data_IF_634989670275
#
_entry.id   IF_634989670275
#
_cell.length_a   1.000
_cell.length_b   1.000
_cell.length_c   1.000
_cell.angle_alpha   90.00
_cell.angle_beta   90.00
_cell.angle_gamma   90.00
#
_symmetry.space_group_name_H-M   'P 1'
#
loop_
_entity.id
_entity.type
_entity.pdbx_description
1 polymer ?
#
# COMPACT_ATOMS: atom_id res chain seq x y z
N UNK A 1 -11.27 10.49 7.62
CA UNK A 1 -9.84 10.07 8.39
C UNK A 1 -9.48 9.15 9.20
N UNK A 2 -9.25 7.81 9.42
CA UNK A 2 -9.13 7.02 9.76
C UNK A 2 -8.29 6.76 10.71
N UNK A 3 -7.43 7.52 10.71
CA UNK A 3 -5.57 7.83 10.98
C UNK A 3 -5.02 8.44 11.19
N UNK A 4 -4.51 9.19 12.20
CA UNK A 4 -3.69 10.38 12.35
C UNK A 4 -2.08 9.73 12.23
N UNK A 5 -1.07 10.90 11.64
CA UNK A 5 0.12 10.50 11.59
C UNK A 5 1.04 10.08 12.90
N UNK A 6 0.50 10.15 13.83
CA UNK A 6 0.86 10.15 15.04
C UNK A 6 0.13 8.95 16.12
N UNK A 7 -0.79 8.53 15.77
CA UNK A 7 -1.41 6.97 15.76
C UNK A 7 -0.57 5.88 14.77
N UNK A 8 -0.68 6.32 13.67
CA UNK A 8 0.47 5.26 12.61
C UNK A 8 1.70 4.85 12.96
N UNK A 9 2.47 6.03 13.55
CA UNK A 9 3.68 6.23 14.75
C UNK A 9 3.67 4.92 16.01
N UNK A 10 2.50 5.52 16.56
CA UNK A 10 2.33 4.61 17.68
C UNK A 10 1.90 3.03 17.77
N UNK A 11 1.07 2.97 16.40
CA UNK A 11 1.21 1.60 16.18
C UNK A 11 2.42 0.73 15.69
N UNK A 12 3.78 1.26 15.56
CA UNK A 12 4.91 0.66 15.60
C UNK A 12 4.99 0.63 14.13
N UNK A 13 4.65 0.83 13.31
CA UNK A 13 5.11 0.88 11.27
C UNK A 13 6.08 1.84 11.34
N UNK A 14 6.78 0.99 10.29
CA UNK A 14 7.67 1.96 9.91
C UNK A 14 7.81 3.19 9.37
N UNK A 15 8.49 4.53 9.85
CA UNK A 15 8.66 5.66 9.01
C UNK A 15 9.47 6.03 7.95
N UNK A 16 8.87 5.65 6.56
CA UNK A 16 10.43 5.61 5.71
C UNK A 16 10.20 6.98 5.39
N UNK A 17 11.88 7.56 5.64
CA UNK A 17 12.01 8.80 5.50
C UNK A 17 12.17 9.24 4.49
N UNK A 18 11.48 9.32 3.21
CA UNK A 18 11.44 9.95 2.18
C UNK A 18 9.64 9.88 1.36
N UNK A 19 9.32 9.09 2.73
CA UNK A 19 7.69 9.19 2.12
C UNK A 19 6.56 10.05 2.42
N UNK A 20 5.43 10.74 1.65
CA UNK A 20 4.48 11.50 2.03
C UNK A 20 3.40 10.44 3.29
N UNK A 21 3.78 10.40 4.33
CA UNK A 21 3.08 9.76 5.19
C UNK A 21 1.71 10.65 5.40
N UNK A 22 0.97 12.05 5.41
CA UNK A 22 0.07 12.26 5.06
C UNK A 22 -0.64 11.85 3.76
N UNK A 23 -0.12 11.97 2.90
CA UNK A 23 -0.65 11.89 1.44
C UNK A 23 -0.85 9.97 1.11
N UNK A 24 0.04 9.63 1.90
CA UNK A 24 -0.52 7.94 2.03
C UNK A 24 -1.48 7.84 2.71
N UNK A 25 -1.72 8.19 4.30
CA UNK A 25 -2.90 8.49 5.12
C UNK A 25 -4.04 8.59 3.99
N UNK A 26 -3.98 9.93 3.49
CA UNK A 26 -5.28 10.54 3.10
C UNK A 26 -5.41 9.29 1.57
N UNK A 27 -4.49 8.72 0.79
CA UNK A 27 -5.45 8.38 -0.08
C UNK A 27 -5.56 6.49 0.80
N UNK A 28 -5.21 5.86 1.63
CA UNK A 28 -5.70 5.12 2.45
C UNK A 28 -6.52 5.04 2.63
N UNK A 29 -7.07 6.77 3.51
CA UNK A 29 -8.65 6.75 3.73
C UNK A 29 -10.00 7.07 2.51
N UNK A 30 -9.24 7.22 1.73
CA UNK A 30 -10.17 7.07 -0.06
C UNK A 30 -10.25 5.65 -0.23
N UNK A 31 -9.23 4.73 -0.14
CA UNK A 31 -9.71 3.48 -0.78
C UNK A 31 -10.21 2.75 0.19
N UNK A 32 -10.08 3.06 1.91
CA UNK A 32 -11.12 2.14 2.84
C UNK A 32 -12.39 2.74 2.62
N UNK A 33 -12.45 3.87 2.73
CA UNK A 33 -13.59 4.53 2.32
C UNK A 33 -14.12 3.92 1.29
N UNK A 34 -14.15 3.56 0.06
CA UNK A 34 -14.55 3.45 -1.06
C UNK A 34 -15.39 1.88 -1.19
N UNK A 35 -13.87 1.31 -0.55
CA UNK A 35 -14.26 -0.21 -0.34
C UNK A 35 -15.67 -0.49 0.81
N UNK A 36 -15.38 0.24 1.90
CA UNK A 36 -16.59 -0.06 2.99
C UNK A 36 -17.96 0.95 2.62
N UNK A 37 -18.04 1.47 1.81
CA UNK A 37 -19.05 2.34 1.60
C UNK A 37 -19.73 3.22 2.73
N UNK A 38 -18.54 4.05 3.58
CA UNK A 38 -18.25 4.55 4.28
C UNK A 38 -18.81 3.99 5.94
N UNK A 39 -18.23 3.13 5.83
CA UNK A 39 -18.97 1.90 7.15
C UNK A 39 -17.86 1.70 8.07
N UNK A 40 -16.59 2.22 7.42
CA UNK A 40 -15.35 2.05 8.30
C UNK A 40 -15.11 3.46 9.18
N UNK A 41 -15.79 4.69 8.62
CA UNK A 41 -15.78 5.88 9.36
C UNK A 41 -16.64 5.67 10.60
N UNK A 42 -17.62 4.99 10.59
CA UNK A 42 -18.93 5.25 11.51
C UNK A 42 -18.81 4.19 12.63
N UNK A 43 -17.55 2.50 11.83
CA UNK A 43 -17.03 2.07 13.10
C UNK A 43 -15.86 2.69 13.91
N UNK A 44 -15.74 3.75 13.42
CA UNK A 44 -14.45 4.18 13.59
C UNK A 44 -15.12 5.55 14.92
N UNK A 45 -16.10 6.15 14.54
CA UNK A 45 -16.75 7.13 15.32
C UNK A 45 -17.59 6.28 16.67
N UNK A 46 -18.33 5.40 16.41
CA UNK A 46 -18.67 4.20 17.39
C UNK A 46 -17.31 4.05 18.24
N UNK A 47 -16.38 3.69 18.01
CA UNK A 47 -15.37 3.39 18.57
C UNK A 47 -15.25 2.31 19.38
N UNK A 48 -14.63 1.49 20.19
CA UNK A 48 -14.05 0.26 20.82
C UNK A 48 -13.40 -0.88 19.13
N UNK A 49 -13.64 -2.04 19.76
CA UNK A 49 -12.60 -2.60 19.20
C UNK A 49 -12.67 -2.81 17.54
N UNK A 50 -13.92 -2.63 16.75
CA UNK A 50 -14.14 -2.44 15.01
C UNK A 50 -13.42 -1.31 14.86
N UNK A 51 -13.42 -0.27 15.58
CA UNK A 51 -12.58 0.96 15.33
C UNK A 51 -11.18 0.74 15.23
N UNK A 52 -10.21 0.01 16.60
CA UNK A 52 -8.97 -0.55 16.21
C UNK A 52 -8.24 -1.22 14.91
N UNK A 53 -9.43 -2.31 14.78
CA UNK A 53 -9.41 -3.09 13.50
C UNK A 53 -9.50 -2.05 12.34
N UNK A 54 -10.20 -1.18 12.55
CA UNK A 54 -9.97 -0.43 10.97
C UNK A 54 -9.17 0.57 10.93
N UNK A 55 -8.74 1.03 11.86
CA UNK A 55 -7.25 1.42 12.11
C UNK A 55 -5.80 0.94 11.57
N UNK A 56 -6.05 -0.21 12.16
CA UNK A 56 -5.18 -1.28 11.46
C UNK A 56 -4.94 -1.44 10.15
N UNK A 57 -6.48 -1.77 9.95
CA UNK A 57 -6.11 -1.83 8.34
C UNK A 57 -6.16 -0.31 7.67
N UNK A 58 -6.22 0.80 8.35
CA UNK A 58 -5.68 1.91 7.65
C UNK A 58 -4.20 2.28 7.80
N UNK A 59 -3.90 1.62 8.82
CA UNK A 59 -1.51 1.61 8.76
C UNK A 59 -1.48 0.54 8.07
N UNK A 60 -2.14 -0.61 7.63
CA UNK A 60 -1.32 -1.13 7.11
C UNK A 60 -1.26 -1.26 5.28
N UNK A 61 -2.72 -0.65 4.72
CA UNK A 61 -3.17 0.26 3.50
C UNK A 61 -2.01 1.23 3.46
N UNK A 62 -1.71 2.24 4.17
CA UNK A 62 -0.62 3.34 4.59
C UNK A 62 0.56 3.01 4.23
N UNK A 63 1.17 1.78 5.18
CA UNK A 63 2.45 1.45 5.09
C UNK A 63 2.65 0.47 3.89
N UNK A 64 1.57 -0.11 2.94
CA UNK A 64 2.02 -0.90 1.54
C UNK A 64 1.96 0.52 0.59
N UNK A 65 1.04 2.09 0.42
CA UNK A 65 1.39 2.29 -0.29
C UNK A 65 2.40 3.21 0.02
N UNK A 66 3.33 3.77 0.84
CA UNK A 66 4.84 4.36 1.34
C UNK A 66 5.69 3.06 0.65
N UNK A 67 5.74 1.76 0.85
CA UNK A 67 6.51 0.98 0.30
C UNK A 67 6.35 0.97 -1.38
N UNK A 68 5.24 1.39 -1.88
CA UNK A 68 4.85 1.51 -3.07
C UNK A 68 5.42 2.64 -3.89
N UNK A 69 5.51 3.62 -3.32
CA UNK A 69 6.13 4.99 -3.27
C UNK A 69 7.79 4.60 -3.65
N UNK A 70 8.26 4.16 -2.41
CA UNK A 70 9.76 4.11 -2.34
C UNK A 70 10.09 3.15 -3.95
N UNK A 71 10.01 2.19 -3.78
CA UNK A 71 9.73 1.39 -5.51
C UNK A 71 9.51 2.45 -6.68
N UNK A 72 9.00 2.90 -6.73
CA UNK A 72 8.94 3.96 -7.55
C UNK A 72 10.00 4.65 -7.53
N UNK A 73 10.21 5.84 -6.56
CA UNK A 73 11.34 6.50 -6.84
C UNK A 73 12.34 6.16 -6.59
N UNK A 74 13.00 4.88 -6.27
CA UNK A 74 13.98 3.70 -6.93
C UNK A 74 14.17 3.29 -8.16
N UNK A 75 13.17 2.84 -9.36
CA UNK A 75 12.71 2.75 -10.38
C UNK A 75 13.03 4.25 -11.34
N UNK A 76 12.56 5.38 -10.81
CA UNK A 76 12.73 6.45 -11.60
C UNK A 76 14.01 6.85 -11.04
N UNK A 77 15.26 7.05 -9.97
CA UNK A 77 16.35 6.72 -10.26
C UNK A 77 17.35 5.80 -10.98
N UNK A 78 16.95 4.83 -11.28
CA UNK A 78 17.64 4.01 -12.49
C UNK A 78 18.11 4.49 -13.85
N UNK A 79 17.84 5.65 -14.00
CA UNK A 79 18.02 6.40 -15.40
C UNK A 79 19.36 6.84 -15.32
N UNK A 80 20.64 5.86 -15.63
CA UNK A 80 21.59 6.22 -16.30
C UNK A 80 22.51 5.00 -16.56
N UNK A 81 22.50 4.22 -17.17
CA UNK A 81 23.49 3.60 -17.99
C UNK A 81 23.46 2.75 -18.95
N UNK A 82 22.82 3.42 -20.31
CA UNK A 82 22.80 2.84 -21.56
C UNK A 82 23.90 2.93 -22.27
N UNK A 83 25.00 2.26 -22.26
CA UNK A 83 26.26 2.12 -23.22
C UNK A 83 25.52 1.95 -24.50
N UNK A 84 26.13 3.40 -25.01
CA UNK A 84 25.72 3.55 -26.44
C UNK A 84 26.78 3.34 -27.28
N UNK A 85 26.73 2.04 -28.07
CA UNK A 85 28.21 2.05 -28.82
C UNK A 85 27.79 2.71 -30.08
N UNK A 86 28.29 3.61 -31.32
CA UNK A 86 27.90 4.15 -32.24
C UNK A 86 29.42 3.82 -33.05
N UNK A 87 28.29 3.14 -34.39
CA UNK A 87 29.40 2.61 -35.23
C UNK A 87 29.07 3.12 -36.53
N UNK A 88 29.47 4.06 -37.26
CA UNK A 88 29.30 4.82 -38.35
C UNK A 88 27.80 5.54 -37.99
N UNK A 89 26.78 5.73 -38.92
CA UNK A 89 25.12 5.88 -39.25
C UNK A 89 24.44 4.99 -38.25
N UNK A 90 24.82 4.08 -38.04
CA UNK A 90 23.74 3.44 -37.11
C UNK A 90 23.97 2.89 -35.88
N UNK A 91 23.37 3.54 -35.33
CA UNK A 91 22.67 3.18 -33.34
C UNK A 91 22.39 2.04 -32.98
N UNK A 92 23.54 0.90 -32.30
CA UNK A 92 22.52 0.19 -31.48
C UNK A 92 22.79 0.32 -30.25
N UNK A 93 21.52 0.25 -29.68
CA UNK A 93 20.97 0.50 -28.09
C UNK A 93 21.12 -1.03 -27.61
N UNK A 94 22.17 -1.63 -26.96
CA UNK A 94 21.83 -2.61 -26.19
C UNK A 94 20.73 -2.20 -25.12
N UNK A 95 19.69 -2.32 -25.13
CA UNK A 95 18.89 -2.73 -24.22
C UNK A 95 19.56 -3.92 -23.12
N UNK A 96 20.23 -3.53 -22.34
CA UNK A 96 20.24 -4.96 -21.53
C UNK A 96 18.36 -5.42 -21.17
N UNK A 97 17.85 -6.34 -21.62
CA UNK A 97 16.79 -6.77 -21.09
C UNK A 97 17.04 -7.62 -20.21
N UNK A 98 17.36 -6.80 -18.58
CA UNK A 98 17.18 -7.91 -17.57
C UNK A 98 16.30 -8.98 -17.75
N UNK A 99 16.45 -9.98 -17.94
CA UNK A 99 14.71 -10.47 -17.87
C UNK A 99 13.81 -9.69 -17.22
N UNK A 100 12.39 -9.36 -17.70
CA UNK A 100 11.34 -8.53 -17.11
C UNK A 100 11.08 -9.96 -16.35
N UNK A 101 11.70 -9.84 -14.91
CA UNK A 101 11.20 -10.85 -13.52
C UNK A 101 9.85 -9.71 -14.12
N UNK A 102 8.85 -10.51 -14.34
CA UNK A 102 7.51 -10.42 -14.42
C UNK A 102 7.50 -10.14 -12.49
N UNK A 103 7.32 -8.86 -12.70
CA UNK A 103 7.76 -7.95 -10.89
C UNK A 103 6.90 -8.73 -10.26
N UNK A 104 7.96 -10.03 -9.48
CA UNK A 104 7.18 -10.89 -8.31
C UNK A 104 6.97 -9.36 -7.58
N UNK A 105 5.82 -9.32 -7.85
CA UNK A 105 4.57 -8.80 -7.01
C UNK A 105 4.57 -9.65 -5.69
N UNK A 106 5.68 -9.36 -4.71
CA UNK A 106 6.12 -10.17 -3.36
C UNK A 106 5.00 -10.79 -2.77
N UNK A 107 4.70 -11.83 -2.36
CA UNK A 107 3.68 -12.51 -1.77
C UNK A 107 3.40 -11.23 -0.46
N UNK A 108 4.13 -10.76 -0.52
CA UNK A 108 4.20 -9.80 1.18
C UNK A 108 2.99 -9.01 0.61
N UNK A 109 3.21 -8.46 -0.64
CA UNK A 109 2.33 -6.76 -0.77
C UNK A 109 1.02 -7.66 -0.97
N UNK A 110 0.43 -8.63 -1.46
CA UNK A 110 -0.58 -9.47 -1.51
C UNK A 110 -1.09 -9.70 -0.11
N UNK A 111 -0.15 -10.31 0.69
CA UNK A 111 -0.82 -10.52 2.20
C UNK A 111 -1.36 -9.56 3.09
N UNK A 112 -0.21 -7.82 2.71
CA UNK A 112 -0.80 -7.08 3.74
C UNK A 112 -2.01 -6.31 2.88
N UNK A 113 -2.46 -6.57 1.27
CA UNK A 113 -3.68 -6.53 0.92
C UNK A 113 -5.02 -7.03 1.64
N UNK A 114 -4.63 -8.37 1.68
CA UNK A 114 -5.50 -9.98 2.00
C UNK A 114 -5.51 -8.94 3.90
N UNK A 115 -4.51 -9.18 4.59
CA UNK A 115 -4.66 -8.31 5.73
C UNK A 115 -5.61 -6.72 5.78
N UNK A 116 -5.51 -5.80 5.17
CA UNK A 116 -6.56 -5.08 5.06
C UNK A 116 -7.77 -5.38 4.79
N UNK A 117 -8.03 -6.46 3.85
CA UNK A 117 -9.71 -6.81 3.93
C UNK A 117 -10.32 -7.94 4.72
N UNK A 118 -9.53 -8.76 5.43
CA UNK A 118 -9.93 -9.30 7.05
C UNK A 118 -9.98 -8.65 8.02
N UNK A 119 -9.20 -7.55 8.49
CA UNK A 119 -9.25 -6.68 9.69
C UNK A 119 -10.45 -5.49 9.19
N UNK A 120 -10.76 -5.50 7.90
CA UNK A 120 -12.01 -4.64 7.55
C UNK A 120 -13.46 -5.15 7.93
N UNK A 121 -13.50 -6.98 7.36
CA UNK A 121 -14.35 -7.69 7.97
C UNK A 121 -14.56 -7.96 9.20
N UNK A 122 -13.34 -8.48 10.31
CA UNK A 122 -13.46 -8.79 11.68
C UNK A 122 -14.15 -7.28 12.03
N UNK A 123 -13.84 -6.11 11.21
CA UNK A 123 -14.68 -4.80 11.86
C UNK A 123 -16.29 -4.91 11.41
N UNK A 124 -16.64 -5.48 10.86
CA UNK A 124 -17.88 -5.66 10.43
C UNK A 124 -18.09 -4.50 9.19
N UNK A 125 -16.95 -3.85 8.69
CA UNK A 125 -17.05 -2.83 7.40
C UNK A 125 -17.28 -3.78 6.06
N UNK A 126 -16.74 -4.74 5.51
CA UNK A 126 -17.48 -5.59 4.92
C UNK A 126 -18.07 -6.20 4.82
N UNK A 127 -19.30 -6.54 3.77
CA UNK A 127 -20.26 -8.08 3.62
C UNK A 127 -19.94 -8.56 2.96
N UNK A 128 -19.40 -9.94 3.09
CA UNK A 128 -19.10 -11.28 2.77
C UNK A 128 -19.35 -12.14 3.61
N UNK A 129 -20.85 -13.01 2.90
CA UNK A 129 -21.17 -14.10 3.66
C UNK A 129 -20.43 -15.19 4.08
N UNK A 130 -20.31 -15.59 5.42
CA UNK A 130 -20.13 -16.14 5.76
C UNK A 130 -20.11 -16.34 6.86
N UNK A 131 -21.26 -16.80 7.89
CA UNK A 131 -21.01 -16.65 9.59
C UNK A 131 -20.48 -18.11 9.24
N UNK A 132 -19.38 -17.94 10.23
CA UNK A 132 -18.73 -19.24 10.35
C UNK A 132 -19.67 -19.65 11.75
N UNK A 133 -20.77 -20.47 11.59
CA UNK A 133 -21.67 -20.75 12.53
C UNK A 133 -20.35 -21.53 13.42
N UNK A 134 -20.45 -21.94 14.65
CA UNK A 134 -19.54 -22.36 15.82
C UNK A 134 -19.41 -24.00 15.71
#
# INVERSE_FOLDING_TARGET
MLITAEEYISMGFPEISSGNIPGCIKRSDYIISALTEGRAEKAVQSGGKPAELVKQAAGFQTYQLLREMEILEKSSNSSSDSEKVTIGDYSYSSQKSESSSTAVFSTDCDEAGLNVIRLLRAAGCMFAGVEVLE
#
